data_IF_662735649349
#
_entry.id   IF_662735649349
#
_cell.length_a   1.000
_cell.length_b   1.000
_cell.length_c   1.000
_cell.angle_alpha   90.00
_cell.angle_beta   90.00
_cell.angle_gamma   90.00
#
_symmetry.space_group_name_H-M   'P 1'
#
loop_
_entity.id
_entity.type
_entity.pdbx_description
1 polymer ?
#
# COMPACT_ATOMS: atom_id res chain seq x y z
N UNK A 1 11.63 -45.46 35.81
CA UNK A 1 10.88 -46.30 35.51
C UNK A 1 9.34 -45.27 35.11
N UNK A 2 9.68 -44.63 33.89
CA UNK A 2 8.59 -45.07 32.36
C UNK A 2 7.24 -45.05 32.62
N UNK A 3 6.48 -44.12 32.36
CA UNK A 3 4.96 -44.31 31.76
C UNK A 3 4.39 -43.26 31.24
N UNK A 4 4.62 -42.48 30.35
CA UNK A 4 4.19 -42.61 28.95
C UNK A 4 2.52 -42.28 29.26
N UNK A 5 2.52 -40.53 28.56
CA UNK A 5 0.87 -40.41 28.12
C UNK A 5 1.26 -39.25 27.36
N UNK A 6 1.62 -40.21 26.18
CA UNK A 6 0.82 -39.76 24.83
C UNK A 6 -0.38 -39.86 24.99
N UNK A 7 -0.97 -38.26 24.45
CA UNK A 7 -1.98 -37.99 23.39
C UNK A 7 -2.92 -37.32 23.97
N UNK A 8 -2.33 -36.19 23.56
CA UNK A 8 -3.44 -34.74 23.03
C UNK A 8 -3.40 -34.43 21.23
N UNK A 9 -3.12 -35.36 20.47
CA UNK A 9 -3.99 -35.11 19.34
C UNK A 9 -4.86 -33.69 19.31
N UNK A 10 -4.90 -32.79 19.93
CA UNK A 10 -5.88 -31.25 19.26
C UNK A 10 -5.24 -31.39 17.97
N UNK A 11 -5.93 -32.09 17.01
CA UNK A 11 -6.67 -31.58 15.45
C UNK A 11 -7.39 -29.97 15.87
N UNK A 12 -6.11 -28.67 16.03
CA UNK A 12 -6.85 -27.73 15.73
C UNK A 12 -7.26 -28.17 14.18
N UNK A 13 -8.91 -28.47 14.26
CA UNK A 13 -9.55 -27.98 13.17
C UNK A 13 -9.34 -26.82 12.16
N UNK A 14 -9.47 -26.96 10.73
CA UNK A 14 -10.21 -25.75 10.25
C UNK A 14 -10.02 -24.63 10.67
N UNK A 15 -9.23 -23.71 10.03
CA UNK A 15 -9.47 -22.55 9.93
C UNK A 15 -10.27 -21.76 8.71
N UNK A 16 -11.57 -22.11 8.45
CA UNK A 16 -11.99 -21.51 7.61
C UNK A 16 -12.05 -19.97 7.34
N UNK A 17 -11.15 -19.49 6.55
CA UNK A 17 -11.54 -18.01 5.84
C UNK A 17 -11.38 -17.14 7.17
N UNK A 18 -10.28 -16.43 7.93
CA UNK A 18 -10.14 -15.51 8.78
C UNK A 18 -10.19 -14.55 7.42
N UNK A 19 -11.40 -13.58 6.90
CA UNK A 19 -11.62 -12.64 6.56
C UNK A 19 -11.51 -11.92 7.90
N UNK A 20 -9.90 -11.44 7.88
CA UNK A 20 -9.71 -10.30 8.82
C UNK A 20 -9.72 -9.33 8.18
N UNK A 21 -11.22 -8.53 7.59
CA UNK A 21 -11.19 -7.03 7.41
C UNK A 21 -9.69 -6.58 8.10
N UNK A 22 -8.77 -5.98 7.00
CA UNK A 22 -7.82 -5.30 7.41
C UNK A 22 -8.43 -3.94 7.81
N UNK A 23 -7.83 -3.98 9.32
CA UNK A 23 -7.77 -2.36 10.04
C UNK A 23 -7.52 -1.45 9.40
N UNK A 24 -7.81 -0.30 9.25
CA UNK A 24 -7.99 1.16 8.47
C UNK A 24 -6.49 1.49 9.14
N UNK A 25 -6.18 1.22 10.48
CA UNK A 25 -5.21 2.00 11.42
C UNK A 25 -3.68 1.07 10.93
N UNK A 26 -3.67 0.05 10.24
CA UNK A 26 -2.55 -0.46 9.73
C UNK A 26 -2.18 0.05 8.60
N UNK A 27 -3.06 0.02 7.68
CA UNK A 27 -3.33 0.24 6.11
C UNK A 27 -2.74 1.95 6.22
N UNK A 28 -3.08 3.08 7.40
CA UNK A 28 -2.47 4.38 7.78
C UNK A 28 -1.22 4.30 8.45
N UNK A 29 -1.01 3.39 9.28
CA UNK A 29 0.70 3.46 9.41
C UNK A 29 1.64 3.23 8.49
N UNK A 30 1.07 2.04 7.74
CA UNK A 30 1.97 1.50 6.44
C UNK A 30 2.26 2.85 5.53
N UNK A 31 0.84 3.55 5.24
CA UNK A 31 1.07 4.94 4.19
C UNK A 31 1.87 5.80 4.87
N UNK A 32 2.09 5.94 6.26
CA UNK A 32 2.71 7.01 7.05
C UNK A 32 4.17 6.27 7.08
N UNK A 33 4.90 5.00 7.40
CA UNK A 33 6.02 4.74 6.89
C UNK A 33 6.59 4.94 5.22
N UNK A 34 5.37 4.65 5.09
CA UNK A 34 5.64 4.44 3.31
C UNK A 34 6.43 5.76 2.84
N UNK A 35 5.40 6.76 3.30
CA UNK A 35 5.67 8.31 2.82
C UNK A 35 7.39 8.76 3.95
N UNK A 36 7.14 8.09 4.86
CA UNK A 36 8.70 8.86 5.30
C UNK A 36 9.37 8.30 4.21
N UNK A 37 9.73 7.05 4.14
CA UNK A 37 10.49 5.92 3.53
C UNK A 37 11.04 6.57 1.89
N UNK A 38 10.07 6.96 1.65
CA UNK A 38 10.48 7.80 0.19
C UNK A 38 10.07 9.15 -0.27
N UNK A 39 9.90 10.10 0.67
CA UNK A 39 9.69 11.40 0.67
C UNK A 39 10.72 11.83 1.46
N UNK A 40 11.14 11.48 2.70
CA UNK A 40 12.68 11.34 3.26
C UNK A 40 13.91 11.06 2.84
N UNK A 41 14.03 10.24 2.20
CA UNK A 41 14.99 9.62 1.54
C UNK A 41 14.75 9.87 -0.18
N UNK A 42 15.46 10.60 -0.36
CA UNK A 42 15.63 11.06 -2.03
C UNK A 42 15.41 10.03 -2.90
N UNK A 43 14.77 10.04 -3.85
CA UNK A 43 14.36 8.89 -4.81
C UNK A 43 16.26 9.13 -5.18
N UNK A 44 16.81 8.39 -5.07
CA UNK A 44 18.33 8.29 -4.99
C UNK A 44 18.83 7.41 -6.61
N UNK A 45 17.67 6.26 -7.15
CA UNK A 45 17.91 5.51 -8.15
C UNK A 45 16.47 4.71 -9.00
N UNK A 46 16.58 4.88 -10.14
CA UNK A 46 15.40 4.21 -10.84
C UNK A 46 14.81 3.25 -10.21
N UNK A 47 15.36 2.24 -9.88
CA UNK A 47 15.03 1.08 -9.01
C UNK A 47 14.52 1.46 -7.72
N UNK A 48 14.80 2.37 -7.02
CA UNK A 48 14.09 2.92 -5.94
C UNK A 48 12.70 3.73 -6.29
N UNK A 49 12.57 4.29 -7.09
CA UNK A 49 11.79 4.67 -7.88
C UNK A 49 10.31 3.60 -8.13
N UNK A 50 10.86 2.38 -9.07
CA UNK A 50 9.88 1.30 -9.00
C UNK A 50 9.55 1.03 -8.18
N UNK A 51 10.37 0.53 -7.05
CA UNK A 51 10.14 -0.01 -5.79
C UNK A 51 8.99 0.83 -4.98
N UNK A 52 8.67 1.91 -5.34
CA UNK A 52 8.13 3.20 -4.86
C UNK A 52 6.84 3.32 -5.57
N UNK A 53 6.28 3.31 -6.87
CA UNK A 53 5.46 3.18 -7.29
C UNK A 53 4.92 1.89 -7.14
N UNK A 54 5.72 0.77 -6.85
CA UNK A 54 4.74 -0.41 -7.03
C UNK A 54 4.26 -0.68 -5.34
N UNK A 55 4.83 -0.22 -4.54
CA UNK A 55 4.59 0.13 -2.93
C UNK A 55 3.05 0.72 -2.92
N UNK A 56 3.06 1.93 -3.49
CA UNK A 56 2.30 3.12 -3.30
C UNK A 56 1.17 2.00 -4.22
N UNK A 57 1.15 1.78 -5.12
CA UNK A 57 -0.01 1.17 -5.69
C UNK A 57 -0.82 0.11 -5.30
N UNK A 58 0.51 -1.24 -4.67
CA UNK A 58 -0.01 -1.88 -4.00
C UNK A 58 -0.86 -1.62 -2.40
N UNK A 59 -0.71 -0.49 -1.82
CA UNK A 59 -1.80 -0.23 -0.91
C UNK A 59 -2.36 0.65 -1.33
N UNK A 60 -2.91 1.26 -2.47
CA UNK A 60 -3.64 1.64 -3.05
C UNK A 60 -4.84 0.92 -3.40
N UNK A 61 -4.49 -0.43 -3.92
CA UNK A 61 -5.56 -1.20 -3.89
C UNK A 61 -5.85 -1.98 -2.45
N UNK A 62 -5.16 -2.23 -1.77
CA UNK A 62 -5.70 -2.53 -0.30
C UNK A 62 -6.74 -1.43 -0.07
N UNK A 63 -6.13 -0.02 -0.20
CA UNK A 63 -7.42 0.89 0.59
C UNK A 63 -8.69 0.82 -0.30
N UNK A 64 -8.72 0.34 -1.65
CA UNK A 64 -9.86 0.56 -2.16
C UNK A 64 -10.60 -1.28 -1.72
N UNK A 65 -10.05 -1.75 -1.68
CA UNK A 65 -10.31 -3.38 -0.94
C UNK A 65 -10.92 -3.05 0.65
N UNK A 66 -10.38 -2.29 0.64
CA UNK A 66 -11.06 -2.02 2.65
C UNK A 66 -12.21 -1.11 2.66
N UNK A 67 -12.34 -0.02 1.68
CA UNK A 67 -13.50 0.65 1.16
C UNK A 67 -14.51 0.09 0.95
N UNK A 68 -14.34 -0.87 -0.29
CA UNK A 68 -15.63 -1.29 -1.08
C UNK A 68 -16.16 -2.57 0.60
N UNK A 69 -15.41 -3.31 0.84
CA UNK A 69 -15.49 -3.91 2.27
C UNK A 69 -16.40 -3.08 2.92
N UNK A 70 -15.60 -2.08 3.59
CA UNK A 70 -16.35 -1.30 4.85
C UNK A 70 -17.78 -0.45 3.82
N UNK A 71 -17.66 -0.18 2.68
CA UNK A 71 -18.85 0.22 2.22
C UNK A 71 -20.24 -0.46 1.92
N UNK A 72 -19.95 -1.82 1.99
CA UNK A 72 -20.67 -3.29 2.18
C UNK A 72 -21.12 -2.81 3.50
N UNK A 73 -20.78 -2.91 4.32
CA UNK A 73 -20.58 -3.43 5.98
C UNK A 73 -21.60 -2.10 6.33
N UNK A 74 -21.10 -0.91 5.93
CA UNK A 74 -22.28 0.31 6.44
C UNK A 74 -23.84 0.01 6.00
N UNK A 75 -24.12 -0.71 5.07
CA UNK A 75 -25.84 -1.21 4.30
C UNK A 75 -26.29 -1.44 5.50
N UNK A 76 -25.31 -3.14 6.65
CA UNK A 76 -26.14 -3.50 7.35
C UNK A 76 -26.51 -2.66 9.15
N UNK A 77 -26.23 -1.15 9.20
CA UNK A 77 -25.80 -0.83 10.16
C UNK A 77 -27.02 0.46 10.07
N UNK A 78 -27.67 0.90 11.26
CA UNK A 78 -28.84 1.78 11.32
C UNK A 78 -28.69 3.06 10.84
N UNK A 79 -27.32 3.23 10.92
CA UNK A 79 -26.80 4.96 10.84
C UNK A 79 -26.25 4.58 9.61
N UNK A 80 -26.76 4.14 8.49
CA UNK A 80 -25.96 3.78 7.27
C UNK A 80 -25.43 5.09 6.19
N UNK A 81 -26.05 6.23 6.53
CA UNK A 81 -25.34 7.68 5.83
C UNK A 81 -23.73 7.87 6.63
N UNK A 82 -23.91 8.18 7.83
CA UNK A 82 -22.91 8.23 8.62
C UNK A 82 -21.74 7.54 8.56
N UNK A 83 -21.84 6.28 8.76
CA UNK A 83 -21.17 4.97 8.32
C UNK A 83 -20.46 5.62 6.74
N UNK A 84 -21.04 5.84 5.82
CA UNK A 84 -20.51 6.08 4.84
C UNK A 84 -19.88 6.93 4.35
N UNK A 85 -20.49 7.94 5.27
CA UNK A 85 -19.51 9.72 5.75
C UNK A 85 -18.13 9.41 6.09
N UNK A 86 -17.87 8.73 7.14
CA UNK A 86 -16.86 8.17 8.15
C UNK A 86 -16.12 7.27 7.31
N UNK A 87 -16.38 6.26 5.90
CA UNK A 87 -15.55 5.30 5.41
C UNK A 87 -15.31 6.21 4.37
N UNK A 88 -15.67 7.51 3.21
CA UNK A 88 -15.42 8.15 2.56
C UNK A 88 -14.33 8.99 3.04
N UNK A 89 -14.54 9.30 4.23
CA UNK A 89 -13.34 10.37 5.02
C UNK A 89 -12.19 9.92 5.14
N UNK A 90 -11.91 8.82 5.73
CA UNK A 90 -10.87 7.61 5.76
C UNK A 90 -10.33 7.27 4.55
N UNK A 91 -11.00 7.41 3.12
CA UNK A 91 -10.14 6.75 2.59
C UNK A 91 -9.29 7.92 1.26
N UNK A 92 -10.39 9.61 2.10
CA UNK A 92 -9.54 10.97 1.41
C UNK A 92 -8.22 11.09 2.19
N UNK A 93 -8.48 10.67 3.80
CA UNK A 93 -7.04 10.98 4.22
C UNK A 93 -5.86 10.44 3.47
N UNK A 94 -6.29 9.11 3.43
CA UNK A 94 -4.97 8.05 2.91
C UNK A 94 -4.26 8.13 1.25
N UNK A 95 -5.49 8.68 0.44
CA UNK A 95 -5.61 7.99 -1.05
C UNK A 95 -4.82 9.58 -1.47
N UNK A 96 -4.36 11.08 -0.89
CA UNK A 96 -3.82 11.98 -1.44
C UNK A 96 -2.27 11.48 -0.83
N UNK A 97 -1.91 10.93 -0.24
CA UNK A 97 -0.28 10.35 0.33
C UNK A 97 0.25 9.46 -0.28
N UNK A 98 -0.70 8.50 -0.96
CA UNK A 98 -0.17 7.75 -1.66
C UNK A 98 0.03 8.08 -3.10
N UNK A 99 -1.06 8.79 -3.45
CA UNK A 99 -0.66 9.29 -4.58
C UNK A 99 0.98 10.54 -4.95
N UNK A 100 0.66 11.00 -4.19
CA UNK A 100 2.30 11.96 -3.58
C UNK A 100 3.10 10.91 -3.69
N UNK A 101 3.18 10.22 -3.73
CA UNK A 101 4.74 8.91 -3.22
C UNK A 101 4.42 8.68 -5.14
N UNK A 102 3.32 8.00 -5.30
CA UNK A 102 3.60 7.72 -6.78
C UNK A 102 3.89 8.79 -7.86
N UNK A 103 3.42 10.05 -7.89
CA UNK A 103 3.92 10.71 -8.40
C UNK A 103 5.24 11.52 -8.45
N UNK A 104 5.88 11.62 -7.21
CA UNK A 104 7.32 11.50 -6.91
C UNK A 104 7.89 11.22 -7.60
N UNK A 105 7.96 9.57 -7.42
CA UNK A 105 7.93 8.22 -8.21
C UNK A 105 8.40 8.78 -9.79
N UNK A 106 6.99 8.36 -9.88
CA UNK A 106 7.36 9.00 -11.70
C UNK A 106 7.89 9.60 -12.33
N UNK A 107 7.38 11.07 -11.37
CA UNK A 107 8.73 12.53 -12.19
C UNK A 107 10.12 12.22 -12.19
N UNK A 108 10.39 11.56 -10.83
CA UNK A 108 11.82 11.40 -10.84
C UNK A 108 12.12 10.43 -12.25
N UNK A 109 11.85 9.11 -12.65
CA UNK A 109 11.53 8.29 -13.74
C UNK A 109 11.49 9.04 -14.48
N UNK A 110 10.90 10.37 -15.25
CA UNK A 110 10.50 10.96 -15.98
C UNK A 110 11.66 11.91 -16.64
N UNK A 111 12.33 12.28 -15.31
CA UNK A 111 13.21 13.37 -15.37
C UNK A 111 14.88 12.57 -15.51
N UNK A 112 14.59 11.48 -14.84
CA UNK A 112 15.94 10.69 -15.26
C UNK A 112 16.39 10.20 -16.94
N UNK A 113 15.24 9.91 -17.04
CA UNK A 113 14.90 9.49 -18.70
C UNK A 113 15.41 10.73 -19.64
N UNK A 114 14.86 11.99 -19.63
CA UNK A 114 15.54 12.70 -20.00
C UNK A 114 16.75 13.08 -20.45
N UNK A 115 17.49 13.22 -18.75
CA UNK A 115 18.85 13.17 -18.84
C UNK A 115 19.46 12.26 -19.73
N UNK A 116 19.08 10.88 -19.50
CA UNK A 116 19.67 9.96 -20.18
C UNK A 116 19.69 10.21 -21.88
N UNK A 117 18.93 11.00 -22.36
CA UNK A 117 18.40 11.09 -23.22
C UNK A 117 19.43 12.17 -23.73
N UNK A 118 19.19 13.50 -22.93
CA UNK A 118 20.30 14.21 -23.64
C UNK A 118 21.61 13.72 -23.53
N UNK A 119 22.11 13.34 -22.43
CA UNK A 119 23.85 12.48 -22.92
C UNK A 119 23.94 12.20 -24.05
N UNK A 120 22.81 11.08 -24.86
CA UNK A 120 23.01 10.38 -25.83
C UNK A 120 22.97 11.56 -26.85
N UNK A 121 22.22 12.61 -27.07
CA UNK A 121 22.40 13.40 -28.36
C UNK A 121 23.75 14.46 -27.98
N UNK A 122 24.30 14.44 -26.99
CA UNK A 122 25.31 14.81 -26.90
C UNK A 122 26.43 14.47 -27.42
N UNK A 123 26.46 12.88 -26.93
CA UNK A 123 28.14 12.03 -27.49
C UNK A 123 27.66 11.58 -28.85
N UNK A 124 26.68 11.74 -29.60
CA UNK A 124 26.15 11.63 -31.28
C UNK A 124 27.02 13.08 -31.50
N UNK A 125 26.75 14.11 -31.48
CA UNK A 125 27.29 15.40 -31.96
C UNK A 125 28.88 15.55 -31.64
N UNK A 126 29.55 14.85 -31.18
CA UNK A 126 30.68 14.84 -30.91
C UNK A 126 31.44 13.85 -31.90
N UNK A 127 31.01 12.90 -32.61
CA UNK A 127 31.63 12.16 -33.74
C UNK A 127 31.19 12.64 -35.07
#
# INVERSE_FOLDING_TARGET
>A
MMFFRSSVLILCFLCPGVWAAEPFSELKLETSQLKQKYLTGLLASLQIADEAVGASAKLQFRLERWYLESESACYSEFFVNACLQDVKLKRRQLLPDLKEIEFAAKDFKRQSKILAGDQRSVSEQMK
#
